data_IF_722667614247
#
_entry.id   IF_722667614247
#
_cell.length_a   1.000
_cell.length_b   1.000
_cell.length_c   1.000
_cell.angle_alpha   90.00
_cell.angle_beta   90.00
_cell.angle_gamma   90.00
#
_symmetry.space_group_name_H-M   'P 1'
#
loop_
_entity.id
_entity.type
_entity.pdbx_description
1 polymer ?
#
# COMPACT_ATOMS: atom_id res chain seq x y z
N UNK A 1 4.21 -22.55 -11.87
CA UNK A 1 3.86 -21.67 -11.00
C UNK A 1 3.86 -20.31 -11.48
N UNK A 2 3.12 -19.62 -11.61
CA UNK A 2 2.94 -18.30 -12.28
C UNK A 2 2.84 -17.53 -11.28
N UNK A 3 3.76 -16.44 -11.00
CA UNK A 3 4.08 -15.82 -9.78
C UNK A 3 3.72 -14.54 -10.49
N UNK A 4 2.91 -13.66 -9.81
CA UNK A 4 2.27 -12.59 -9.69
C UNK A 4 2.76 -11.31 -9.13
N UNK A 5 3.48 -10.27 -9.54
CA UNK A 5 3.64 -9.32 -9.16
C UNK A 5 2.52 -8.28 -8.91
N UNK A 6 2.37 -7.92 -7.37
CA UNK A 6 1.01 -6.57 -6.96
C UNK A 6 2.11 -5.55 -6.33
N UNK A 7 1.71 -4.61 -6.44
CA UNK A 7 1.60 -3.55 -6.12
C UNK A 7 0.55 -2.93 -5.01
N UNK A 8 0.69 -3.10 -3.54
CA UNK A 8 -0.31 -2.79 -2.63
C UNK A 8 -0.02 -1.43 -1.83
N UNK A 9 -0.92 -0.46 -2.05
CA UNK A 9 -0.88 0.77 -1.41
C UNK A 9 -1.85 0.70 -0.44
N UNK A 10 -1.47 1.38 0.61
CA UNK A 10 -2.08 1.59 1.88
C UNK A 10 -1.52 2.44 2.93
N UNK A 11 -2.91 3.07 3.80
CA UNK A 11 -2.27 4.08 4.56
C UNK A 11 -1.79 3.79 5.60
N UNK A 12 -1.11 4.54 6.47
CA UNK A 12 0.07 4.17 7.48
C UNK A 12 -0.57 3.15 8.52
N UNK A 13 -1.63 3.62 9.26
CA UNK A 13 -2.81 3.19 10.16
C UNK A 13 -2.81 1.90 10.08
N UNK A 14 -2.67 1.15 8.59
CA UNK A 14 -3.23 0.06 8.59
C UNK A 14 -1.89 -1.03 8.12
N UNK A 15 -0.52 -0.33 7.41
CA UNK A 15 0.60 -1.11 7.16
C UNK A 15 0.86 -1.85 8.13
N UNK A 16 1.00 -1.45 9.28
CA UNK A 16 1.22 -2.54 10.40
C UNK A 16 0.34 -4.06 10.49
N UNK A 17 -1.22 -4.19 10.16
CA UNK A 17 -2.01 -4.83 10.50
C UNK A 17 -1.99 -6.14 9.32
N UNK A 18 -1.61 -5.25 8.11
CA UNK A 18 -1.26 -5.93 7.15
C UNK A 18 -0.17 -6.89 7.19
N UNK A 19 1.26 -5.74 7.04
CA UNK A 19 2.17 -6.86 7.54
C UNK A 19 2.19 -7.88 8.69
N UNK A 20 1.54 -7.90 9.25
CA UNK A 20 1.40 -8.74 10.14
C UNK A 20 0.65 -9.83 9.81
N UNK A 21 -0.38 -9.84 9.18
CA UNK A 21 -1.26 -10.52 8.18
C UNK A 21 -0.20 -11.37 7.11
N UNK A 22 0.30 -10.83 6.77
CA UNK A 22 1.19 -11.11 5.14
C UNK A 22 2.17 -11.89 6.59
N UNK A 23 2.88 -11.43 7.17
CA UNK A 23 3.88 -12.75 8.35
C UNK A 23 3.48 -13.97 8.03
N UNK A 24 2.04 -14.13 9.10
CA UNK A 24 1.37 -14.96 9.53
C UNK A 24 1.04 -16.10 8.11
N UNK A 25 0.95 -15.61 7.10
CA UNK A 25 0.09 -16.60 6.02
C UNK A 25 1.61 -16.73 5.21
N UNK A 26 2.75 -16.23 5.43
CA UNK A 26 4.06 -16.45 5.02
C UNK A 26 3.93 -15.68 3.46
N UNK A 27 3.56 -14.75 3.28
CA UNK A 27 3.28 -13.92 2.16
C UNK A 27 4.58 -12.86 2.03
N UNK A 28 5.01 -12.91 1.04
CA UNK A 28 6.59 -12.78 0.86
C UNK A 28 6.28 -11.11 0.21
N UNK A 29 6.67 -9.72 1.15
CA UNK A 29 6.41 -8.39 0.51
C UNK A 29 7.77 -7.66 1.01
N UNK A 30 8.25 -6.55 0.46
CA UNK A 30 8.60 -5.43 0.85
C UNK A 30 7.72 -4.46 0.68
N UNK A 31 8.63 -3.53 2.28
CA UNK A 31 7.44 -2.45 2.28
C UNK A 31 7.96 -1.40 1.73
N UNK A 32 8.01 -0.11 1.80
CA UNK A 32 8.33 1.01 1.21
C UNK A 32 7.52 2.08 1.30
N UNK A 33 8.33 2.98 2.36
CA UNK A 33 7.62 3.87 2.95
C UNK A 33 7.66 5.22 1.32
N UNK A 34 6.19 5.62 1.53
CA UNK A 34 5.52 6.66 0.38
C UNK A 34 5.17 8.29 0.92
N UNK A 35 5.05 8.94 0.38
CA UNK A 35 4.07 10.26 0.25
C UNK A 35 2.92 10.24 -0.27
N UNK A 36 1.73 10.63 0.87
CA UNK A 36 0.60 10.56 -0.43
C UNK A 36 0.23 12.15 -0.58
N UNK A 37 -0.12 12.49 -1.31
CA UNK A 37 -0.26 13.70 -2.79
C UNK A 37 -1.37 14.31 -2.03
N UNK A 38 -2.30 14.05 -1.35
CA UNK A 38 -3.67 14.51 -1.18
C UNK A 38 -3.92 14.45 0.29
N UNK A 39 -3.36 14.38 0.87
CA UNK A 39 -3.35 14.11 2.49
C UNK A 39 -1.96 14.94 3.31
N UNK A 40 -0.32 14.93 2.40
CA UNK A 40 0.53 15.33 3.36
C UNK A 40 0.85 14.10 3.91
N UNK A 41 -0.39 12.56 4.18
CA UNK A 41 0.39 11.65 4.86
C UNK A 41 1.08 11.17 4.60
N UNK A 42 1.96 10.11 5.04
CA UNK A 42 2.84 8.80 4.96
C UNK A 42 1.89 7.42 4.65
N UNK A 43 2.19 6.83 3.42
CA UNK A 43 1.34 5.88 2.84
C UNK A 43 2.52 5.13 2.90
N UNK A 44 1.72 3.03 2.68
CA UNK A 44 3.03 1.90 2.24
C UNK A 44 2.55 1.92 1.16
N UNK A 45 3.45 1.38 0.73
CA UNK A 45 3.39 0.16 -0.38
C UNK A 45 4.13 -1.23 -0.13
N UNK A 46 3.45 -2.37 -0.35
CA UNK A 46 4.04 -3.73 -0.24
C UNK A 46 3.88 -3.98 -2.07
N UNK A 47 5.16 -4.33 -2.36
CA UNK A 47 5.74 -4.97 -3.70
C UNK A 47 5.73 -6.66 -2.93
N UNK A 48 4.64 -6.92 -3.62
CA UNK A 48 4.21 -8.64 -3.17
C UNK A 48 4.14 -9.46 -4.66
N UNK A 49 5.50 -10.48 -4.58
CA UNK A 49 5.41 -11.44 -5.30
C UNK A 49 4.65 -12.81 -4.63
N UNK A 50 3.60 -12.91 -5.60
CA UNK A 50 2.78 -14.23 -5.26
C UNK A 50 2.44 -14.89 -5.79
N UNK A 51 2.42 -16.19 -5.76
CA UNK A 51 1.06 -16.98 -6.60
C UNK A 51 0.18 -17.30 -5.72
N UNK A 52 -0.01 -16.91 -4.62
CA UNK A 52 -1.32 -16.81 -4.10
C UNK A 52 -2.37 -15.84 -4.75
N UNK A 53 -2.52 -14.68 -5.29
CA UNK A 53 -3.17 -13.47 -5.22
C UNK A 53 -4.61 -13.32 -5.18
N UNK A 54 -5.02 -14.15 -4.69
CA UNK A 54 -6.62 -14.41 -4.13
C UNK A 54 -6.65 -14.10 -2.67
N UNK A 55 -6.06 -15.05 -2.09
CA UNK A 55 -5.81 -15.15 -0.81
C UNK A 55 -5.11 -13.73 -0.25
N UNK A 56 -3.93 -13.01 -0.99
CA UNK A 56 -3.48 -11.91 -0.71
C UNK A 56 -4.32 -10.75 -1.22
N UNK A 57 -4.82 -10.93 -1.76
CA UNK A 57 -6.52 -9.68 -1.93
C UNK A 57 -7.08 -10.05 -0.76
N UNK A 58 -7.47 -10.92 -0.16
CA UNK A 58 -8.38 -11.34 0.81
C UNK A 58 -8.10 -10.39 2.48
N UNK A 59 -6.50 -11.06 2.28
CA UNK A 59 -5.91 -10.28 3.96
C UNK A 59 -5.84 -9.06 3.55
N UNK A 60 -5.48 -8.16 2.14
CA UNK A 60 -5.89 -6.71 1.78
C UNK A 60 -7.15 -5.99 2.38
N UNK A 61 -8.44 -6.58 2.17
CA UNK A 61 -9.49 -6.60 2.29
C UNK A 61 -10.05 -6.43 3.79
N UNK A 62 -9.36 -7.58 4.33
CA UNK A 62 -9.85 -7.48 5.84
C UNK A 62 -8.73 -6.74 6.47
N UNK A 63 -7.78 -6.63 6.12
CA UNK A 63 -6.66 -5.78 7.01
C UNK A 63 -6.59 -3.62 7.11
N UNK A 64 -7.47 -3.52 5.63
CA UNK A 64 -6.89 -2.16 5.04
C UNK A 64 -8.77 -1.39 5.26
N UNK A 65 -8.88 -0.19 5.89
CA UNK A 65 -9.94 0.58 6.16
C UNK A 65 -10.25 1.57 5.12
N UNK A 66 -11.14 1.79 4.70
CA UNK A 66 -11.65 3.45 4.06
C UNK A 66 -11.94 4.30 5.31
N UNK A 67 -11.62 4.99 5.18
CA UNK A 67 -12.08 6.46 5.91
C UNK A 67 -12.15 8.16 5.59
N UNK A 68 -13.19 8.71 6.29
CA UNK A 68 -12.65 10.17 5.78
C UNK A 68 -11.55 10.87 6.81
N UNK A 69 -11.21 11.66 5.94
CA UNK A 69 -10.38 12.76 6.24
C UNK A 69 -10.84 14.28 6.12
N UNK A 70 -10.33 14.96 6.65
CA UNK A 70 -9.99 16.33 6.76
C UNK A 70 -9.30 17.08 6.27
N UNK A 71 -8.97 17.05 5.03
CA UNK A 71 -7.80 17.90 4.40
C UNK A 71 -7.81 19.49 4.44
N UNK A 72 -7.01 20.58 4.37
CA UNK A 72 -6.93 22.09 4.73
C UNK A 72 -6.27 21.70 2.70
N UNK A 73 -6.97 23.00 2.07
CA UNK A 73 -6.70 22.96 0.87
C UNK A 73 -7.06 24.17 0.67
N UNK A 74 -6.12 24.92 -0.68
CA UNK A 74 -6.57 26.41 -1.21
C UNK A 74 -6.96 26.35 -2.52
N UNK A 75 -8.37 27.07 -2.21
CA UNK A 75 -9.01 27.54 -3.63
C UNK A 75 -9.04 28.79 -4.22
N UNK A 76 -9.07 28.96 -5.60
CA UNK A 76 -9.25 30.39 -6.02
C UNK A 76 -10.77 30.90 -6.07
N UNK A 77 -11.13 32.01 -5.25
CA UNK A 77 -12.78 32.08 -5.49
C UNK A 77 -13.18 33.26 -6.59
N UNK A 78 -12.47 33.33 -7.14
CA UNK A 78 -12.17 34.58 -8.23
C UNK A 78 -11.92 35.91 -8.03
N UNK A 79 -11.53 35.87 -6.67
CA UNK A 79 -10.74 37.54 -6.19
C UNK A 79 -8.86 36.72 -5.49
N UNK A 80 -9.49 35.98 -4.80
CA UNK A 80 -8.19 35.38 -3.87
C UNK A 80 -8.33 33.89 -3.78
N UNK A 81 -6.80 33.51 -3.29
CA UNK A 81 -7.12 32.14 -2.69
C UNK A 81 -7.52 31.84 -0.88
N UNK A 82 -8.80 31.61 -0.50
CA UNK A 82 -9.15 31.00 0.43
C UNK A 82 -8.49 29.54 1.37
N UNK A 83 -8.42 29.28 2.13
CA UNK A 83 -8.07 28.21 3.02
C UNK A 83 -9.82 27.80 3.14
N UNK A 84 -9.91 26.26 2.35
CA UNK A 84 -10.66 25.69 2.67
C UNK A 84 -10.82 24.23 3.32
N UNK A 85 -11.93 23.45 3.97
CA UNK A 85 -11.70 22.11 4.60
C UNK A 85 -12.50 21.42 3.92
N UNK A 86 -12.01 20.20 3.43
CA UNK A 86 -12.65 19.43 2.46
C UNK A 86 -12.87 17.95 3.42
N UNK A 87 -13.63 17.48 3.59
CA UNK A 87 -13.81 15.97 3.82
C UNK A 87 -14.11 15.20 2.54
N UNK A 88 -12.72 14.20 3.05
CA UNK A 88 -12.53 13.33 1.32
C UNK A 88 -12.41 12.11 1.94
N UNK A 89 -12.97 10.64 0.88
CA UNK A 89 -12.92 10.01 1.68
C UNK A 89 -11.72 8.88 0.71
N UNK A 90 -10.44 8.65 2.02
CA UNK A 90 -9.59 7.74 1.09
C UNK A 90 -9.92 6.24 1.38
N UNK A 91 -10.30 5.51 0.40
CA UNK A 91 -10.07 4.07 0.51
C UNK A 91 -8.95 3.45 1.35
N UNK A 92 -9.24 2.02 1.53
CA UNK A 92 -8.54 1.25 2.65
C UNK A 92 -7.36 0.85 1.73
N UNK A 93 -7.29 0.21 0.95
CA UNK A 93 -6.00 0.41 -0.42
C UNK A 93 -6.31 0.46 -1.33
N UNK A 94 -4.93 0.40 -2.62
CA UNK A 94 -4.90 0.39 -3.92
C UNK A 94 -4.07 -0.54 -4.19
N UNK A 95 -4.83 -1.53 -5.65
CA UNK A 95 -3.97 -2.23 -5.49
C UNK A 95 -3.16 -2.30 -7.13
N UNK A 96 -2.65 -2.65 -7.55
CA UNK A 96 -2.23 -2.64 -8.93
C UNK A 96 -1.78 -4.11 -9.31
N UNK A 97 -2.19 -4.91 -10.31
CA UNK A 97 -1.62 -6.49 -10.54
C UNK A 97 -0.80 -5.78 -11.88
N UNK A 98 0.47 -6.16 -11.61
CA UNK A 98 1.37 -5.90 -12.85
C UNK A 98 1.27 -6.96 -13.93
N UNK A 99 0.97 -8.15 -13.48
CA UNK A 99 1.13 -9.34 -13.86
C UNK A 99 2.09 -10.60 -13.88
N UNK A 100 2.42 -11.63 -14.48
CA UNK A 100 2.96 -12.56 -14.64
C UNK A 100 4.46 -12.42 -14.28
N UNK A 101 5.49 -12.86 -13.49
CA UNK A 101 6.57 -12.62 -13.53
C UNK A 101 7.57 -13.16 -12.94
N UNK A 102 8.90 -13.21 -12.98
CA UNK A 102 9.95 -14.38 -13.11
C UNK A 102 10.77 -14.01 -11.99
N UNK A 103 10.40 -14.62 -10.55
CA UNK A 103 11.29 -14.47 -9.67
C UNK A 103 12.25 -15.61 -9.14
N UNK A 104 13.50 -14.54 -9.01
CA UNK A 104 14.77 -15.52 -9.07
C UNK A 104 15.40 -15.27 -8.03
N UNK A 105 15.51 -16.07 -7.04
CA UNK A 105 16.16 -15.94 -5.56
C UNK A 105 17.54 -16.22 -5.70
N UNK A 106 18.67 -15.38 -5.61
CA UNK A 106 20.32 -15.57 -5.58
C UNK A 106 20.82 -15.74 -4.03
N UNK A 107 21.25 -16.57 -4.09
CA UNK A 107 21.46 -16.72 -2.61
C UNK A 107 22.88 -15.95 -2.89
N UNK A 108 23.46 -14.95 -2.28
CA UNK A 108 24.91 -14.51 -1.88
C UNK A 108 26.11 -15.72 -1.26
N UNK A 109 26.76 -15.52 -1.07
CA UNK A 109 27.94 -16.36 -0.32
C UNK A 109 27.85 -15.55 1.06
N UNK A 110 27.35 -16.75 1.58
CA UNK A 110 27.23 -16.18 3.25
C UNK A 110 28.74 -16.98 4.17
N UNK A 111 28.93 -15.27 4.73
CA UNK A 111 30.31 -15.40 5.37
C UNK A 111 29.42 -16.11 6.69
N UNK A 112 30.05 -17.20 7.19
CA UNK A 112 29.86 -18.33 8.48
C UNK A 112 30.74 -18.04 9.10
N UNK A 113 30.45 -16.72 10.27
CA UNK A 113 31.04 -16.76 11.51
C UNK A 113 30.47 -17.89 12.36
#
# INVERSE_FOLDING_TARGET
MDMNVMLIIVQERDAAGLAAAFKKHRIQATKIDAGGLVSNRRLNVFLVGTDRVEETLKLVEISCRERAIEIEDKEYNGHMFVDVQKNIVIGGATVLLLGEARLLKIKGLCDQE
#
